data_IF_959812884992
#
_entry.id   IF_959812884992
#
_cell.length_a   1.000
_cell.length_b   1.000
_cell.length_c   1.000
_cell.angle_alpha   90.00
_cell.angle_beta   90.00
_cell.angle_gamma   90.00
#
_symmetry.space_group_name_H-M   'P 1'
#
loop_
_entity.id
_entity.type
_entity.pdbx_description
1 polymer ?
#
# COMPACT_ATOMS: atom_id res chain seq x y z
N UNK A 1 -12.29 11.71 -2.00
CA UNK A 1 -11.14 11.00 -2.01
C UNK A 1 -10.27 11.85 -3.13
N UNK A 2 -9.12 12.43 -3.44
CA UNK A 2 -8.35 12.86 -3.90
C UNK A 2 -6.91 12.76 -4.42
N UNK A 3 -6.34 12.79 -5.22
CA UNK A 3 -4.99 12.56 -5.43
C UNK A 3 -4.41 13.99 -5.62
N UNK A 4 -3.32 14.33 -4.79
CA UNK A 4 -2.56 15.33 -4.46
C UNK A 4 -0.90 15.05 -5.20
N UNK A 5 -0.74 15.82 -5.84
CA UNK A 5 0.91 16.33 -6.30
C UNK A 5 1.37 17.60 -5.68
N UNK A 6 1.60 17.54 -4.26
CA UNK A 6 2.74 18.43 -3.55
C UNK A 6 3.63 19.03 -4.35
N UNK A 7 4.15 18.94 -4.91
CA UNK A 7 5.28 19.78 -5.93
C UNK A 7 4.90 20.66 -6.93
N UNK A 8 3.55 20.17 -7.70
CA UNK A 8 2.94 20.77 -8.56
C UNK A 8 1.81 21.29 -8.33
N UNK A 9 1.06 21.11 -6.86
CA UNK A 9 0.15 21.66 -6.15
C UNK A 9 -1.10 21.31 -6.93
N UNK A 10 -1.15 20.33 -7.69
CA UNK A 10 -2.03 19.04 -9.04
C UNK A 10 -2.46 18.59 -8.13
N UNK A 11 -4.37 19.10 -7.97
CA UNK A 11 -5.21 18.28 -7.39
C UNK A 11 -6.47 17.64 -8.22
N UNK A 12 -6.05 15.93 -8.04
CA UNK A 12 -7.04 15.24 -9.24
C UNK A 12 -8.42 14.65 -8.64
N UNK A 13 -9.41 15.45 -8.59
CA UNK A 13 -10.76 15.07 -7.26
C UNK A 13 -11.05 13.40 -8.16
N UNK A 14 -11.51 12.73 -6.89
CA UNK A 14 -12.46 11.21 -7.25
C UNK A 14 -13.56 11.51 -7.41
N UNK A 15 -14.60 11.32 -8.68
CA UNK A 15 -16.00 10.72 -8.26
C UNK A 15 -16.37 10.25 -6.79
N UNK A 16 -17.20 10.80 -6.44
CA UNK A 16 -18.25 10.20 -5.14
C UNK A 16 -17.57 8.74 -4.39
N UNK A 17 -16.49 9.18 -3.36
CA UNK A 17 -15.91 8.40 -2.71
C UNK A 17 -16.83 7.21 -1.75
N UNK A 18 -16.98 5.64 -2.16
CA UNK A 18 -17.51 4.90 -1.88
C UNK A 18 -17.54 4.42 -0.68
N UNK A 19 -16.78 5.15 0.25
CA UNK A 19 -16.08 4.61 1.93
C UNK A 19 -16.23 6.39 2.55
N UNK A 20 -16.48 6.17 3.35
CA UNK A 20 -17.17 7.33 4.47
C UNK A 20 -15.71 7.16 5.65
N UNK A 21 -15.07 6.20 5.97
CA UNK A 21 -14.66 5.54 7.21
C UNK A 21 -13.20 4.72 6.63
N UNK A 22 -12.00 5.69 6.48
CA UNK A 22 -10.75 4.25 6.40
C UNK A 22 -10.12 3.07 7.59
N UNK A 23 -11.15 2.60 7.39
CA UNK A 23 -9.96 1.46 8.08
C UNK A 23 -8.79 0.45 7.48
N UNK A 24 -9.25 -1.09 6.64
CA UNK A 24 -8.66 -1.59 6.21
C UNK A 24 -8.31 -1.85 5.21
N UNK A 25 -8.41 -0.17 4.34
CA UNK A 25 -8.58 0.01 2.63
C UNK A 25 -6.95 -0.03 2.26
N UNK A 26 -6.90 -1.18 1.43
CA UNK A 26 -5.97 -1.17 0.78
C UNK A 26 -5.46 -0.84 -0.85
N UNK A 27 -4.99 0.54 -1.55
CA UNK A 27 -4.89 0.76 -2.61
C UNK A 27 -3.78 0.52 -3.57
N UNK A 28 -4.25 0.20 -4.46
CA UNK A 28 -2.74 -0.09 -5.75
C UNK A 28 -3.33 1.28 -6.98
N UNK A 29 -2.36 1.35 -7.35
CA UNK A 29 -2.13 2.04 -9.02
C UNK A 29 -1.70 1.49 -10.37
N UNK A 30 -2.17 0.86 -10.90
CA UNK A 30 -2.12 0.47 -12.28
C UNK A 30 -0.58 1.47 -13.31
N UNK A 31 -0.79 2.90 -12.74
CA UNK A 31 0.08 4.03 -13.02
C UNK A 31 0.11 4.31 -12.46
N UNK A 32 0.66 6.29 -13.02
CA UNK A 32 0.57 7.75 -12.13
C UNK A 32 -0.65 8.06 -12.44
N UNK A 33 -1.19 8.71 -11.30
CA UNK A 33 -2.59 9.03 -11.42
C UNK A 33 -2.62 10.03 -12.00
N UNK A 34 -1.87 10.75 -12.55
CA UNK A 34 -1.74 11.59 -13.83
C UNK A 34 -1.62 10.97 -14.90
N UNK A 35 -1.80 9.82 -15.40
CA UNK A 35 -1.76 9.28 -16.78
C UNK A 35 -3.34 8.89 -16.79
N UNK A 36 -3.65 9.25 -18.42
CA UNK A 36 -5.28 8.75 -18.80
C UNK A 36 -5.22 7.32 -18.64
N UNK A 37 -3.96 6.38 -18.61
CA UNK A 37 -5.03 4.45 -18.37
C UNK A 37 -4.72 4.65 -16.79
N UNK A 38 -4.92 5.39 -15.87
CA UNK A 38 -4.73 5.04 -14.45
C UNK A 38 -6.06 4.17 -14.53
N UNK A 39 -5.74 3.62 -13.63
CA UNK A 39 -6.36 2.49 -12.72
C UNK A 39 -6.43 2.55 -10.68
N UNK A 40 -7.36 2.86 -10.60
CA UNK A 40 -7.30 3.24 -8.71
C UNK A 40 -7.96 1.71 -8.53
N UNK A 41 -7.17 0.49 -7.57
CA UNK A 41 -8.26 -0.58 -7.13
C UNK A 41 -8.06 -0.43 -5.65
N UNK A 42 -8.73 -0.10 -5.13
CA UNK A 42 -9.16 -0.24 -3.94
C UNK A 42 -9.54 -1.67 -2.88
N UNK A 43 -9.02 -2.09 -2.12
CA UNK A 43 -9.47 -3.44 -1.56
C UNK A 43 -9.95 -3.39 0.30
N UNK A 44 -10.74 -3.47 0.78
CA UNK A 44 -10.85 -3.47 2.04
C UNK A 44 -11.38 -4.58 2.39
N UNK A 45 -11.11 -5.83 4.02
CA UNK A 45 -11.95 -6.41 4.21
C UNK A 45 -13.18 -5.85 5.15
N UNK A 46 -14.27 -6.59 4.95
CA UNK A 46 -15.58 -6.24 5.52
C UNK A 46 -15.77 -7.43 6.39
N UNK A 47 -15.33 -8.18 6.41
CA UNK A 47 -14.94 -9.69 8.26
C UNK A 47 -14.54 -10.68 7.73
N UNK A 48 -15.02 -11.46 8.05
CA UNK A 48 -14.04 -13.11 8.33
C UNK A 48 -13.85 -13.57 6.93
N UNK A 49 -15.11 -13.25 6.08
CA UNK A 49 -15.31 -14.08 4.92
C UNK A 49 -16.08 -13.23 3.62
N UNK A 50 -15.71 -12.15 3.84
CA UNK A 50 -16.06 -10.96 2.63
C UNK A 50 -14.55 -10.00 2.43
N UNK A 51 -14.51 -9.76 1.21
CA UNK A 51 -13.75 -8.55 0.53
C UNK A 51 -14.76 -7.65 -0.11
N UNK A 52 -14.15 -6.44 0.32
CA UNK A 52 -15.08 -5.27 -1.11
C UNK A 52 -14.26 -5.15 -1.71
N UNK A 53 -14.29 -5.13 -2.96
CA UNK A 53 -13.47 -4.37 -4.56
C UNK A 53 -14.13 -3.38 -4.35
N UNK A 54 -13.34 -2.64 -4.63
CA UNK A 54 -13.55 -0.69 -5.27
C UNK A 54 -12.44 -0.55 -6.59
N UNK A 55 -13.06 -0.62 -7.63
CA UNK A 55 -12.00 0.03 -8.88
C UNK A 55 -12.77 1.20 -9.44
N UNK A 56 -11.78 1.94 -9.64
CA UNK A 56 -11.95 3.28 -10.55
C UNK A 56 -10.90 3.67 -11.50
N UNK A 57 -11.36 3.75 -12.78
CA UNK A 57 -10.31 4.17 -13.88
C UNK A 57 -10.44 5.94 -14.01
N UNK A 58 -9.24 6.35 -14.07
CA UNK A 58 -9.36 7.81 -14.80
C UNK A 58 -10.85 8.36 -15.86
N UNK A 59 -11.07 9.12 -15.28
CA UNK A 59 -12.09 9.67 -16.36
C UNK A 59 -13.58 8.83 -16.03
N UNK A 60 -13.64 7.82 -15.40
CA UNK A 60 -14.76 7.28 -14.27
C UNK A 60 -15.32 8.10 -13.97
N UNK A 61 -17.26 8.29 -13.96
CA UNK A 61 -18.13 9.45 -12.62
C UNK A 61 -18.29 7.89 -11.81
N UNK A 62 -18.31 7.11 -11.64
CA UNK A 62 -18.89 6.02 -10.48
C UNK A 62 -17.62 5.10 -10.34
N UNK A 63 -17.31 4.63 -9.07
CA UNK A 63 -16.65 3.24 -8.80
C UNK A 63 -17.40 2.13 -9.13
N UNK A 64 -16.55 1.18 -9.78
CA UNK A 64 -16.85 -0.25 -9.94
C UNK A 64 -16.57 -0.75 -8.36
N UNK A 65 -17.63 -1.49 -7.69
CA UNK A 65 -18.17 -2.05 -6.94
C UNK A 65 -18.41 -3.84 -6.73
N UNK A 66 -18.04 -4.49 -5.93
CA UNK A 66 -18.16 -5.53 -6.00
C UNK A 66 -17.71 -6.48 -4.57
N UNK A 67 -18.83 -7.04 -4.20
CA UNK A 67 -18.77 -7.91 -2.64
C UNK A 67 -18.14 -9.11 -3.40
N UNK A 68 -17.14 -9.90 -2.61
CA UNK A 68 -16.29 -11.11 -3.16
C UNK A 68 -15.85 -12.08 -2.37
N UNK A 69 -16.88 -13.14 -1.69
CA UNK A 69 -16.76 -13.92 -0.76
C UNK A 69 -15.32 -14.63 -0.82
N UNK A 70 -14.59 -14.13 0.13
CA UNK A 70 -13.54 -15.09 0.77
C UNK A 70 -13.11 -15.69 2.15
N UNK A 71 -12.81 -16.31 2.39
CA UNK A 71 -12.82 -17.10 3.75
C UNK A 71 -11.38 -17.36 4.03
N UNK A 72 -11.27 -16.88 5.03
CA UNK A 72 -9.66 -16.64 5.75
C UNK A 72 -8.68 -15.48 5.59
N UNK A 73 -9.03 -14.66 4.30
CA UNK A 73 -7.65 -13.20 4.22
C UNK A 73 -7.58 -12.79 5.54
N UNK A 74 -6.71 -12.92 5.88
CA UNK A 74 -6.19 -11.87 7.39
C UNK A 74 -6.37 -10.19 6.76
N UNK A 75 -5.97 -9.76 7.60
CA UNK A 75 -5.92 -7.85 7.16
C UNK A 75 -5.03 -8.27 6.09
N UNK A 76 -5.29 -6.96 5.08
CA UNK A 76 -4.37 -6.70 3.58
C UNK A 76 -3.40 -5.74 4.11
N UNK A 77 -2.14 -5.75 4.22
CA UNK A 77 -0.73 -5.03 4.44
C UNK A 77 -0.47 -4.48 3.45
N UNK A 78 -0.56 -4.98 2.46
CA UNK A 78 -0.30 -4.41 0.95
C UNK A 78 -0.95 -4.63 -0.61
N UNK A 79 -0.41 -3.56 -1.15
CA UNK A 79 -1.29 -3.97 -2.83
C UNK A 79 0.40 -3.37 -3.41
N UNK A 80 -0.02 -3.98 -4.82
CA UNK A 80 1.02 -3.57 -5.79
C UNK A 80 -0.19 -3.74 -6.94
N UNK A 81 0.96 -3.02 -8.33
CA UNK A 81 0.68 -3.37 -9.80
C UNK A 81 1.36 -3.90 -10.31
N UNK A 82 1.48 -4.94 -11.65
CA UNK A 82 1.93 -5.35 -12.57
C UNK A 82 1.15 -5.01 -13.57
N UNK A 83 2.15 -3.83 -14.17
CA UNK A 83 1.62 -3.08 -15.11
C UNK A 83 1.48 -3.62 -16.73
N UNK A 84 2.05 -4.57 -16.88
CA UNK A 84 2.77 -5.60 -18.04
C UNK A 84 1.54 -6.59 -18.04
N UNK A 85 1.12 -6.77 -17.17
CA UNK A 85 -0.31 -7.91 -16.88
C UNK A 85 -1.45 -7.57 -16.37
N UNK A 86 -1.35 -6.02 -16.16
CA UNK A 86 -3.04 -4.91 -15.30
C UNK A 86 -3.01 -5.78 -14.20
N UNK A 87 -2.51 -6.42 -13.41
CA UNK A 87 -2.85 -7.27 -12.59
C UNK A 87 -2.87 -6.65 -11.26
N UNK A 88 -3.74 -6.52 -10.19
CA UNK A 88 -3.11 -6.14 -8.70
C UNK A 88 -3.01 -7.37 -7.85
N UNK A 89 -1.80 -7.09 -6.96
CA UNK A 89 -1.75 -8.19 -6.16
C UNK A 89 -2.17 -7.24 -4.99
N UNK A 90 -2.82 -8.06 -4.32
CA UNK A 90 -3.07 -7.67 -2.87
C UNK A 90 -2.42 -9.13 -1.82
N UNK A 91 -2.04 -8.40 -0.87
CA UNK A 91 -1.34 -9.46 0.57
C UNK A 91 -1.86 -9.15 1.78
N UNK A 92 -1.96 -10.16 2.17
CA UNK A 92 -2.19 -10.55 3.61
C UNK A 92 -0.66 -10.99 4.35
N UNK A 93 -0.99 -10.79 5.64
CA UNK A 93 -0.14 -10.58 6.71
C UNK A 93 0.39 -12.30 7.09
N UNK A 94 0.01 -13.26 6.06
CA UNK A 94 -0.22 -14.39 6.16
C UNK A 94 0.55 -15.22 4.89
N UNK A 95 0.73 -14.74 3.90
CA UNK A 95 1.28 -14.89 2.48
C UNK A 95 0.43 -15.70 2.10
N UNK A 96 -0.85 -15.02 2.20
CA UNK A 96 -2.53 -15.58 1.33
C UNK A 96 -2.01 -13.92 0.04
N UNK A 97 -2.61 -14.36 -1.52
CA UNK A 97 -2.50 -14.01 -2.26
C UNK A 97 -3.94 -13.66 -2.88
N UNK A 98 -4.24 -12.36 -3.08
CA UNK A 98 -5.42 -12.09 -4.06
C UNK A 98 -5.35 -11.04 -5.07
N UNK A 99 -5.60 -11.68 -5.93
CA UNK A 99 -4.94 -11.15 -7.23
C UNK A 99 -6.45 -10.62 -7.96
N UNK A 100 -6.47 -9.21 -8.56
CA UNK A 100 -7.64 -8.52 -9.08
C UNK A 100 -6.85 -8.60 -10.75
N UNK A 101 -7.14 -8.73 -11.55
CA UNK A 101 -7.09 -8.15 -13.04
C UNK A 101 -8.31 -7.38 -14.05
N UNK A 102 -7.49 -6.91 -14.27
CA UNK A 102 -8.68 -6.03 -15.54
C UNK A 102 -8.46 -6.32 -16.58
N UNK A 103 -9.67 -6.18 -17.86
CA UNK A 103 -9.34 -6.73 -19.01
C UNK A 103 -10.39 -5.75 -19.96
N UNK A 104 -10.04 -5.06 -20.49
CA UNK A 104 -11.05 -3.92 -21.04
C UNK A 104 -12.45 -3.37 -19.93
N UNK A 105 -13.55 -3.91 -20.29
CA UNK A 105 -14.50 -3.92 -19.38
C UNK A 105 -14.68 -4.52 -18.14
N UNK A 106 -13.96 -6.22 -18.40
CA UNK A 106 -13.82 -7.47 -17.15
C UNK A 106 -13.21 -7.32 -16.09
N UNK A 107 -13.55 -7.16 -14.80
CA UNK A 107 -13.14 -7.56 -13.57
C UNK A 107 -12.96 -8.46 -13.16
N UNK A 108 -12.21 -9.32 -13.36
CA UNK A 108 -11.75 -11.06 -12.24
C UNK A 108 -11.13 -10.73 -11.44
N UNK A 109 -10.76 -11.97 -10.44
CA UNK A 109 -10.05 -12.08 -9.40
C UNK A 109 -9.55 -13.59 -9.10
N UNK A 110 -8.66 -13.87 -8.84
CA UNK A 110 -7.94 -15.17 -8.03
C UNK A 110 -7.64 -15.60 -6.63
N UNK A 111 -7.35 -16.37 -5.97
CA UNK A 111 -7.27 -16.59 -4.90
C UNK A 111 -6.10 -17.56 -4.89
N UNK A 112 -5.04 -16.87 -4.02
CA UNK A 112 -3.73 -18.29 -3.77
C UNK A 112 -3.76 -18.24 -2.30
N UNK A 113 -3.34 -19.31 -1.50
CA UNK A 113 -2.57 -19.20 -0.67
C UNK A 113 -0.94 -19.88 -1.11
N UNK A 114 0.12 -18.85 -0.81
CA UNK A 114 1.63 -19.34 -1.43
C UNK A 114 1.48 -20.18 0.18
N UNK A 115 2.42 -21.70 -0.05
CA UNK A 115 2.19 -22.49 0.82
C UNK A 115 4.04 -23.03 0.56
N UNK A 116 5.22 -23.58 1.34
CA UNK A 116 6.33 -23.67 1.17
C UNK A 116 6.21 -24.98 0.23
N UNK A 117 5.22 -25.59 0.55
CA UNK A 117 5.27 -27.41 0.52
C UNK A 117 4.68 -27.21 -0.82
N UNK A 118 4.07 -26.96 -1.17
CA UNK A 118 3.31 -27.04 -2.62
C UNK A 118 3.80 -26.22 -3.87
N UNK A 119 4.78 -25.67 -4.46
CA UNK A 119 4.98 -24.74 -5.05
C UNK A 119 4.86 -24.22 -6.54
N UNK A 120 3.34 -25.48 -7.17
CA UNK A 120 2.63 -25.35 -8.11
C UNK A 120 1.72 -23.66 -7.62
N UNK A 121 1.17 -23.05 -7.09
CA UNK A 121 0.39 -21.74 -7.05
C UNK A 121 1.86 -20.89 -7.99
N UNK A 122 1.05 -19.89 -8.65
CA UNK A 122 1.71 -19.01 -9.36
C UNK A 122 2.50 -17.55 -8.25
N UNK A 123 4.10 -18.59 -8.30
CA UNK A 123 4.92 -17.64 -7.46
C UNK A 123 5.00 -16.14 -7.58
N UNK A 124 4.39 -15.55 -6.64
CA UNK A 124 4.99 -13.99 -6.52
C UNK A 124 6.20 -13.82 -7.21
N UNK A 125 6.30 -12.96 -8.76
CA UNK A 125 7.67 -12.58 -8.97
C UNK A 125 8.05 -11.54 -8.27
N UNK A 126 7.88 -11.31 -6.85
CA UNK A 126 8.05 -10.37 -6.65
C UNK A 126 8.94 -10.79 -4.91
N UNK A 127 9.79 -9.97 -4.81
CA UNK A 127 10.55 -9.81 -3.15
C UNK A 127 9.85 -9.73 -2.39
N UNK A 128 9.21 -10.08 -1.22
CA UNK A 128 8.52 -9.61 -0.46
C UNK A 128 9.26 -9.15 1.13
N UNK A 129 9.36 -7.55 1.63
CA UNK A 129 10.24 -7.76 2.73
C UNK A 129 9.01 -7.54 3.65
N UNK A 130 8.66 -8.10 4.27
CA UNK A 130 7.89 -7.75 5.63
C UNK A 130 8.77 -7.29 6.89
N UNK A 131 8.50 -6.35 7.81
CA UNK A 131 8.71 -5.75 8.60
C UNK A 131 10.37 -4.88 8.01
N UNK A 132 10.23 -4.41 7.35
CA UNK A 132 11.72 -3.56 6.67
C UNK A 132 11.93 -2.54 7.43
N UNK A 133 11.11 -1.67 7.89
CA UNK A 133 11.51 -0.45 8.84
C UNK A 133 11.62 -1.09 10.08
N UNK A 134 11.29 -1.83 10.93
CA UNK A 134 11.56 -2.41 12.08
C UNK A 134 12.72 -2.92 11.98
N UNK A 135 13.21 -4.07 11.09
CA UNK A 135 14.20 -4.27 10.88
C UNK A 135 15.60 -3.58 10.62
N UNK A 136 15.11 -2.65 10.21
CA UNK A 136 16.23 -1.34 9.81
C UNK A 136 16.67 -0.63 10.49
N UNK A 137 15.96 -0.33 11.62
CA UNK A 137 15.81 0.45 13.25
C UNK A 137 15.52 1.71 12.36
N UNK A 138 14.45 2.23 11.46
CA UNK A 138 13.77 3.12 10.91
C UNK A 138 13.84 4.07 12.19
N UNK A 139 13.32 3.77 13.33
CA UNK A 139 12.92 4.97 14.35
C UNK A 139 14.57 5.58 14.87
N UNK A 140 15.78 5.26 14.75
CA UNK A 140 16.37 5.20 15.36
C UNK A 140 17.43 6.14 14.00
N UNK A 141 17.23 5.99 12.71
CA UNK A 141 17.73 6.62 11.06
C UNK A 141 16.93 8.11 11.37
N UNK A 142 15.83 8.02 12.16
CA UNK A 142 14.55 8.73 11.87
C UNK A 142 14.69 10.13 12.96
N UNK A 143 16.10 9.61 13.88
CA UNK A 143 16.30 10.43 15.08
C UNK A 143 15.04 10.65 16.22
N UNK A 144 13.75 9.71 16.01
CA UNK A 144 12.56 9.45 16.88
C UNK A 144 12.77 8.43 18.26
N UNK A 145 14.38 7.78 17.90
CA UNK A 145 14.42 7.42 19.07
C UNK A 145 15.32 7.94 20.58
N UNK A 146 15.32 9.15 20.99
CA UNK A 146 15.75 10.13 21.37
C UNK A 146 14.94 9.61 23.09
N UNK A 147 16.03 9.66 24.15
CA UNK A 147 16.00 9.61 25.22
C UNK A 147 15.24 10.25 26.24
N UNK A 148 14.55 11.54 25.86
CA UNK A 148 13.41 12.09 26.04
C UNK A 148 12.69 13.16 25.57
N UNK A 149 12.12 12.30 24.22
CA UNK A 149 10.73 12.41 23.37
C UNK A 149 9.69 11.18 24.04
N UNK A 150 8.39 12.25 24.08
CA UNK A 150 7.44 11.25 23.79
C UNK A 150 7.46 9.80 23.14
N UNK A 151 6.74 9.05 23.38
CA UNK A 151 6.98 7.76 22.44
C UNK A 151 6.17 8.01 21.00
N UNK A 152 7.17 7.79 20.28
CA UNK A 152 6.89 8.19 19.16
C UNK A 152 6.11 6.73 18.06
N UNK A 153 4.87 6.37 18.34
CA UNK A 153 4.11 5.37 17.07
C UNK A 153 4.32 6.16 15.73
N UNK A 154 4.91 5.77 14.73
CA UNK A 154 4.98 5.76 13.16
C UNK A 154 3.99 4.68 12.45
N UNK A 155 3.29 4.97 11.37
CA UNK A 155 3.17 4.27 10.58
C UNK A 155 3.54 4.14 8.80
N UNK A 156 3.78 3.16 8.32
CA UNK A 156 4.66 3.32 6.98
C UNK A 156 3.39 3.07 6.14
N UNK A 157 3.02 3.38 4.79
CA UNK A 157 2.35 2.38 3.69
C UNK A 157 3.51 1.39 2.96
N UNK A 158 3.08 0.76 2.31
CA UNK A 158 3.70 -0.50 1.55
C UNK A 158 4.02 0.36 0.29
N UNK A 159 5.15 0.18 -0.59
CA UNK A 159 5.64 0.57 -1.35
C UNK A 159 6.21 -0.88 -2.30
N UNK A 160 6.15 -0.48 -3.66
CA UNK A 160 6.65 -1.03 -4.51
C UNK A 160 8.27 -0.09 -5.02
N UNK A 161 9.41 -1.25 -4.96
CA UNK A 161 10.01 -0.89 -5.77
C UNK A 161 11.04 -2.03 -6.79
N UNK A 162 11.93 -0.93 -7.31
CA UNK A 162 12.75 -2.04 -7.99
C UNK A 162 14.30 -2.66 -7.94
N UNK A 163 14.37 -3.21 -7.05
CA UNK A 163 15.98 -4.03 -6.89
C UNK A 163 16.54 -5.07 -7.81
N UNK A 164 17.72 -4.41 -8.37
CA UNK A 164 18.31 -5.28 -9.12
C UNK A 164 17.37 -6.10 -10.28
N UNK A 165 16.58 -4.99 -11.22
CA UNK A 165 15.91 -5.71 -12.05
C UNK A 165 14.80 -6.19 -12.00
N UNK A 166 14.30 -6.70 -10.87
CA UNK A 166 13.48 -7.28 -10.28
C UNK A 166 11.97 -6.68 -9.09
N UNK A 167 11.06 -6.70 -9.21
CA UNK A 167 10.17 -5.64 -8.52
C UNK A 167 9.85 -6.40 -7.24
N UNK A 168 10.00 -5.98 -6.16
CA UNK A 168 10.29 -5.84 -5.04
C UNK A 168 9.08 -5.05 -4.37
N UNK A 169 8.60 -5.43 -2.72
CA UNK A 169 7.88 -4.90 -2.33
C UNK A 169 8.15 -4.54 -0.54
N UNK A 170 7.83 -3.69 0.09
CA UNK A 170 8.09 -3.38 1.63
C UNK A 170 6.24 -3.25 1.80
N UNK A 171 5.97 -3.87 2.91
CA UNK A 171 4.44 -4.04 3.51
C UNK A 171 4.46 -2.64 4.53
N UNK A 172 3.12 -2.45 4.68
CA UNK A 172 2.73 -1.46 4.97
C UNK A 172 3.26 -1.90 6.44
N UNK A 173 3.66 -0.93 7.55
CA UNK A 173 4.43 -1.16 9.11
C UNK A 173 3.29 -0.53 9.65
N UNK A 174 3.05 -0.99 11.46
CA UNK A 174 3.07 -0.27 12.14
C UNK A 174 3.51 -0.08 13.37
N UNK A 175 4.52 1.04 13.40
CA UNK A 175 5.62 0.22 14.36
C UNK A 175 4.99 1.20 16.09
N UNK A 176 4.40 0.51 16.68
CA UNK A 176 4.12 1.25 18.33
C UNK A 176 5.19 0.97 19.12
N UNK A 177 5.18 2.17 20.26
CA UNK A 177 6.25 1.88 20.96
C UNK A 177 5.87 1.23 22.54
N UNK A 178 6.73 0.46 22.90
CA UNK A 178 6.58 -0.74 23.89
C UNK A 178 5.84 -0.49 25.40
N UNK A 179 6.02 0.80 25.75
CA UNK A 179 5.29 1.11 26.64
C UNK A 179 3.91 0.95 26.25
N UNK A 180 2.95 0.28 27.16
CA UNK A 180 1.50 0.13 27.80
C UNK A 180 1.17 1.87 28.36
N UNK A 181 1.11 2.69 27.52
CA UNK A 181 0.22 3.72 27.77
C UNK A 181 -0.86 3.93 27.43
N UNK A 182 -1.89 3.31 28.26
CA UNK A 182 -3.63 3.42 27.96
C UNK A 182 -3.14 5.11 26.99
N UNK A 183 -3.94 4.70 25.89
CA UNK A 183 -4.40 5.97 25.13
C UNK A 183 -4.69 7.10 25.69
N UNK A 184 -3.77 7.69 26.07
CA UNK A 184 -3.17 9.04 25.97
C UNK A 184 -3.85 9.79 25.21
N UNK A 185 -4.56 11.10 24.86
CA UNK A 185 -4.67 12.02 24.19
C UNK A 185 -3.47 12.90 23.68
N UNK A 186 -1.98 12.54 24.07
CA UNK A 186 -0.99 13.13 23.52
C UNK A 186 -0.72 13.27 22.04
N UNK A 187 -0.33 13.64 21.65
CA UNK A 187 -0.47 14.63 20.14
C UNK A 187 0.01 13.42 18.93
N UNK A 188 -1.26 12.93 18.69
CA UNK A 188 -0.34 11.93 17.32
C UNK A 188 0.24 13.02 16.45
N UNK A 189 1.71 12.81 16.03
CA UNK A 189 2.19 13.57 15.43
C UNK A 189 2.14 12.68 13.79
N UNK A 190 1.48 13.49 12.93
CA UNK A 190 1.84 12.63 11.46
C UNK A 190 2.39 13.17 10.75
N UNK A 191 3.66 12.45 10.16
CA UNK A 191 4.31 12.78 9.42
C UNK A 191 4.12 11.56 7.99
N UNK A 192 4.32 12.52 6.69
CA UNK A 192 4.28 11.54 5.56
C UNK A 192 5.87 11.65 4.54
N UNK A 193 6.20 10.71 4.41
CA UNK A 193 7.67 10.54 3.99
C UNK A 193 7.49 9.94 2.72
N UNK A 194 7.80 11.36 1.94
CA UNK A 194 7.45 11.09 0.28
C UNK A 194 8.84 11.39 -0.16
N UNK A 195 9.77 9.86 -0.87
CA UNK A 195 10.83 10.06 -1.72
C UNK A 195 10.42 10.34 -2.90
N UNK A 196 11.35 11.39 -3.32
CA UNK A 196 11.06 11.78 -4.72
C UNK A 196 11.60 11.22 -5.90
N UNK A 197 11.03 10.40 -7.17
CA UNK A 197 11.25 9.67 -7.98
C UNK A 197 12.09 10.88 -9.06
N UNK A 198 12.72 11.78 -8.20
CA UNK A 198 13.52 12.40 -9.22
C UNK A 198 14.82 13.33 -8.01
N UNK A 199 15.17 12.52 -7.17
CA UNK A 199 16.75 12.91 -6.97
C UNK A 199 17.67 13.32 -7.72
N UNK A 200 18.07 14.15 -8.81
CA UNK A 200 19.35 14.69 -8.97
C UNK A 200 19.78 15.55 -7.76
N UNK A 201 20.83 15.17 -7.12
CA UNK A 201 21.74 16.38 -6.05
C UNK A 201 22.55 15.85 -7.31
N UNK A 202 23.07 17.55 -7.68
CA UNK A 202 24.33 17.79 -8.23
C UNK A 202 25.24 17.54 -7.23
N UNK A 203 26.19 17.39 -7.89
CA UNK A 203 27.51 16.71 -7.28
C UNK A 203 28.53 17.80 -6.41
N UNK A 204 27.68 18.85 -6.24
CA UNK A 204 28.67 20.25 -6.32
C UNK A 204 28.35 20.49 -4.91
N UNK A 205 26.97 20.09 -4.11
CA UNK A 205 26.25 21.29 -2.83
C UNK A 205 26.17 20.19 -1.47
N UNK A 206 27.21 18.75 -1.40
CA UNK A 206 27.48 18.03 -0.36
C UNK A 206 28.34 18.66 0.76
N UNK A 207 28.04 19.35 1.61
CA UNK A 207 29.37 19.19 2.98
C UNK A 207 27.95 19.20 3.87
N UNK A 208 28.39 17.99 4.76
CA UNK A 208 28.07 17.88 6.24
C UNK A 208 27.86 18.69 6.93
#
# INVERSE_FOLDING_TARGET
MFFFQPFSKTKIDLPGCPFSELSDHVAAFSCAPTSWACEVCVINRVNGYELKLHLLRRGDKEWFQRDIPCSGIDTIKCAACRTDQQEFYFFDNTDRLFIVFTDHNLVGWRFFRWSPVDPTGPQPKFFVSKSYFMNTDMKKKLGLAMANHEAVSFSTCGTQRKSGGKDSFVYNESISCNRRIEESKSRQLRGVWIYPKFYRVPPKEETW
#
